data_IF_861607884060
#
_entry.id   IF_861607884060
#
_cell.length_a   1.000
_cell.length_b   1.000
_cell.length_c   1.000
_cell.angle_alpha   90.00
_cell.angle_beta   90.00
_cell.angle_gamma   90.00
#
_symmetry.space_group_name_H-M   'P 1'
#
loop_
_entity.id
_entity.type
_entity.pdbx_description
1 polymer ?
#
# COMPACT_ATOMS: atom_id res chain seq x y z
N UNK A 1 -5.00 12.96 19.93
CA UNK A 1 -3.57 11.80 19.75
C UNK A 1 -4.10 10.35 19.88
N UNK A 2 -5.29 10.04 18.88
CA UNK A 2 -6.36 8.85 19.69
C UNK A 2 -6.64 8.17 18.32
N UNK A 3 -6.27 7.08 17.92
CA UNK A 3 -6.67 6.43 16.45
C UNK A 3 -6.28 6.66 15.23
N UNK A 4 -5.92 7.42 14.99
CA UNK A 4 -4.53 7.33 13.82
C UNK A 4 -3.54 6.73 14.16
N UNK A 5 -2.67 7.14 14.69
CA UNK A 5 -1.15 6.15 15.59
C UNK A 5 -1.39 5.00 15.79
N UNK A 6 -2.42 4.23 15.92
CA UNK A 6 -2.76 3.45 16.59
C UNK A 6 -2.83 1.71 15.82
N UNK A 7 -3.43 2.28 14.54
CA UNK A 7 -3.52 1.90 13.15
C UNK A 7 -2.57 1.59 12.18
N UNK A 8 -1.63 3.03 12.12
CA UNK A 8 -1.19 3.37 10.76
C UNK A 8 0.46 2.87 11.57
N UNK A 9 0.62 1.96 12.90
CA UNK A 9 2.24 1.34 12.98
C UNK A 9 1.82 0.34 12.12
N UNK A 10 3.38 0.04 11.12
CA UNK A 10 2.74 -0.36 9.97
C UNK A 10 3.00 -1.79 10.84
N UNK A 11 2.08 -2.75 10.20
CA UNK A 11 2.85 -4.33 10.17
C UNK A 11 4.19 -4.41 9.46
N UNK A 12 5.31 -3.88 10.47
CA UNK A 12 6.45 -4.56 10.24
C UNK A 12 6.71 -6.14 10.15
N UNK A 13 5.88 -6.76 9.99
CA UNK A 13 6.52 -7.95 9.34
C UNK A 13 7.65 -7.63 8.22
N UNK A 14 8.37 -6.64 8.48
CA UNK A 14 9.63 -6.83 8.58
C UNK A 14 10.23 -8.00 9.47
N UNK A 15 10.12 -9.17 9.14
CA UNK A 15 10.86 -10.04 9.90
C UNK A 15 11.79 -10.07 8.74
N UNK A 16 12.84 -9.31 9.53
CA UNK A 16 14.28 -9.10 9.08
C UNK A 16 14.92 -10.30 8.68
N UNK A 17 14.87 -10.49 7.31
CA UNK A 17 15.19 -11.32 6.54
C UNK A 17 16.80 -11.71 7.13
N UNK A 18 16.55 -13.00 8.07
CA UNK A 18 17.94 -13.15 8.30
C UNK A 18 19.51 -12.84 7.16
N UNK A 19 20.28 -11.88 7.72
CA UNK A 19 21.34 -12.07 6.98
C UNK A 19 22.61 -13.34 6.66
N UNK A 20 21.50 -13.73 5.37
CA UNK A 20 22.50 -15.51 5.47
C UNK A 20 22.19 -16.19 4.52
N UNK A 21 22.19 -15.37 3.45
CA UNK A 21 22.62 -15.84 2.13
C UNK A 21 22.56 -14.86 0.95
N UNK A 22 23.57 -14.66 0.41
CA UNK A 22 23.32 -13.78 -0.53
C UNK A 22 22.15 -13.93 -1.51
N UNK A 23 21.35 -12.93 -1.57
CA UNK A 23 20.26 -12.79 -2.32
C UNK A 23 19.73 -13.01 -3.66
N UNK A 24 18.45 -13.65 -4.06
CA UNK A 24 18.39 -14.44 -5.41
C UNK A 24 19.01 -13.39 -6.54
N UNK A 25 18.23 -12.15 -6.34
CA UNK A 25 19.19 -10.82 -6.69
C UNK A 25 20.92 -10.60 -7.10
N UNK A 26 21.53 -10.77 -5.98
CA UNK A 26 22.83 -10.73 -5.95
C UNK A 26 23.53 -11.31 -6.25
N UNK A 27 22.92 -13.01 -7.37
CA UNK A 27 23.76 -13.64 -8.21
C UNK A 27 23.65 -13.74 -9.67
N UNK A 28 22.70 -12.59 -10.21
CA UNK A 28 22.29 -12.00 -11.64
C UNK A 28 23.23 -11.33 -12.30
N UNK A 29 23.80 -11.51 -13.53
CA UNK A 29 24.17 -10.32 -14.42
C UNK A 29 23.21 -9.17 -14.71
N UNK A 30 23.97 -8.16 -15.03
CA UNK A 30 22.96 -6.73 -14.91
C UNK A 30 21.60 -7.10 -16.58
N UNK A 31 22.42 -8.33 -17.46
CA UNK A 31 21.50 -8.31 -18.27
C UNK A 31 20.41 -9.53 -17.72
N UNK A 32 20.49 -10.57 -16.67
CA UNK A 32 19.25 -11.08 -16.14
C UNK A 32 18.32 -10.34 -15.76
N UNK A 33 18.88 -9.55 -14.80
CA UNK A 33 18.32 -8.06 -14.03
C UNK A 33 17.50 -7.87 -14.39
N UNK A 34 18.09 -7.26 -15.96
CA UNK A 34 17.03 -6.11 -16.34
C UNK A 34 15.89 -6.80 -17.49
N UNK A 35 16.54 -8.66 -18.18
CA UNK A 35 15.35 -9.08 -18.44
C UNK A 35 14.29 -9.40 -17.14
N UNK A 36 14.57 -9.91 -16.13
CA UNK A 36 13.48 -10.05 -14.80
C UNK A 36 12.74 -8.96 -14.57
N UNK A 37 12.97 -8.10 -14.77
CA UNK A 37 12.37 -6.69 -14.02
C UNK A 37 11.57 -5.95 -15.67
N UNK A 38 11.40 -6.78 -16.66
CA UNK A 38 10.93 -6.44 -18.06
C UNK A 38 9.43 -7.44 -17.62
N UNK A 39 9.93 -8.15 -16.96
CA UNK A 39 8.57 -9.78 -17.10
C UNK A 39 7.38 -8.84 -15.94
N UNK A 40 6.56 -8.75 -16.20
CA UNK A 40 5.29 -7.91 -15.90
C UNK A 40 3.87 -9.09 -15.84
N UNK A 41 4.01 -10.10 -16.17
CA UNK A 41 2.93 -10.87 -16.14
C UNK A 41 2.76 -12.30 -15.65
N UNK A 42 2.23 -12.30 -14.63
CA UNK A 42 2.06 -13.90 -14.41
C UNK A 42 1.09 -14.63 -14.41
N UNK A 43 0.92 -15.27 -15.40
CA UNK A 43 -0.35 -16.38 -15.62
C UNK A 43 -1.13 -15.00 -16.15
N UNK A 44 -2.77 -14.81 -15.57
CA UNK A 44 -3.70 -13.53 -15.45
C UNK A 44 -3.53 -12.64 -15.06
N UNK A 45 -2.41 -12.56 -14.07
CA UNK A 45 -2.06 -11.23 -13.51
C UNK A 45 -1.03 -10.57 -13.91
N UNK A 46 -1.61 -9.43 -13.96
CA UNK A 46 -0.52 -8.05 -14.05
C UNK A 46 0.60 -6.88 -12.93
N UNK A 47 1.46 -7.26 -13.02
CA UNK A 47 2.06 -5.93 -12.01
C UNK A 47 1.62 -4.92 -12.70
N UNK A 48 2.12 -3.96 -11.51
CA UNK A 48 2.50 -2.93 -11.56
C UNK A 48 3.73 -2.22 -12.24
N UNK A 49 4.96 -1.80 -12.16
CA UNK A 49 6.04 -1.24 -12.21
C UNK A 49 6.89 -1.15 -10.62
N UNK A 50 5.80 -1.08 -9.79
CA UNK A 50 6.69 -0.63 -8.81
C UNK A 50 7.06 -1.85 -8.07
N UNK A 51 6.68 -3.15 -8.27
CA UNK A 51 7.45 -3.93 -7.70
C UNK A 51 7.61 -5.04 -8.13
N UNK A 52 8.79 -6.08 -8.35
CA UNK A 52 8.98 -7.17 -8.41
C UNK A 52 9.39 -7.90 -7.91
N UNK A 53 8.87 -9.63 -7.95
CA UNK A 53 9.13 -10.86 -6.92
C UNK A 53 10.91 -11.28 -7.15
N UNK A 54 11.01 -12.04 -5.91
CA UNK A 54 12.68 -12.50 -6.36
C UNK A 54 12.43 -13.22 -8.09
N UNK A 55 13.79 -13.38 -8.24
CA UNK A 55 14.16 -13.93 -9.41
C UNK A 55 13.86 -15.42 -9.59
N UNK A 56 13.78 -16.03 -8.40
CA UNK A 56 13.44 -17.36 -8.47
C UNK A 56 11.44 -17.73 -8.34
N UNK A 57 11.02 -16.50 -8.09
CA UNK A 57 9.60 -16.48 -8.35
C UNK A 57 9.11 -17.61 -6.60
N UNK A 58 9.31 -17.75 -6.11
CA UNK A 58 8.84 -18.66 -4.75
C UNK A 58 7.48 -18.45 -4.50
N UNK A 59 6.69 -17.19 -4.90
CA UNK A 59 5.80 -16.70 -4.83
C UNK A 59 4.81 -16.19 -5.97
N UNK A 60 4.11 -17.08 -7.38
CA UNK A 60 3.82 -16.49 -8.33
C UNK A 60 2.58 -15.16 -7.93
N UNK A 61 2.44 -14.12 -8.53
CA UNK A 61 1.84 -13.14 -7.89
C UNK A 61 0.25 -13.92 -8.47
N UNK A 62 -0.97 -13.78 -7.94
CA UNK A 62 -2.13 -13.87 -8.32
C UNK A 62 -3.27 -12.73 -7.54
N UNK A 63 -4.43 -12.78 -8.33
CA UNK A 63 -5.43 -12.36 -8.00
C UNK A 63 -5.99 -12.76 -7.14
N UNK A 64 -6.76 -11.84 -5.66
CA UNK A 64 -7.84 -12.73 -4.97
C UNK A 64 -7.51 -12.25 -3.74
N UNK A 65 -8.38 -12.32 -2.59
CA UNK A 65 -8.23 -11.97 -1.05
C UNK A 65 -8.23 -13.02 -0.18
N UNK A 66 -7.30 -12.59 1.02
CA UNK A 66 -7.48 -13.13 2.59
C UNK A 66 -8.60 -12.46 3.55
N UNK A 67 -8.62 -12.78 4.30
CA UNK A 67 -9.26 -12.24 5.85
C UNK A 67 -7.90 -12.60 6.39
N UNK A 68 -7.38 -11.25 7.37
CA UNK A 68 -6.57 -11.33 8.28
C UNK A 68 -7.05 -10.62 9.29
N UNK A 69 -5.40 -10.58 10.75
CA UNK A 69 -5.83 -9.84 12.09
C UNK A 69 -5.30 -8.94 11.83
N UNK A 70 -4.97 -7.69 12.15
CA UNK A 70 -3.99 -6.68 12.90
C UNK A 70 -4.06 -6.89 14.37
N UNK A 71 -3.03 -7.26 15.36
CA UNK A 71 -3.07 -7.21 16.48
C UNK A 71 -2.18 -6.23 17.08
N UNK A 72 -2.89 -5.26 17.96
CA UNK A 72 -2.36 -4.17 18.18
C UNK A 72 -1.60 -3.92 19.56
N UNK A 73 -0.30 -4.49 19.72
CA UNK A 73 0.96 -4.83 20.33
C UNK A 73 0.87 -4.23 21.94
N UNK A 74 0.41 -3.07 21.92
CA UNK A 74 0.21 -1.98 22.76
C UNK A 74 -0.75 -2.43 23.83
N UNK A 75 -2.23 -2.79 23.50
CA UNK A 75 -3.77 -3.49 24.06
C UNK A 75 -3.79 -4.10 24.28
N UNK A 76 -2.98 -5.64 22.73
CA UNK A 76 -3.55 -6.63 22.58
C UNK A 76 -4.77 -6.58 21.51
N UNK A 77 -5.51 -5.21 21.40
CA UNK A 77 -6.78 -5.55 20.25
C UNK A 77 -6.44 -5.54 19.03
N UNK A 78 -7.53 -6.69 18.94
CA UNK A 78 -7.68 -7.11 17.26
C UNK A 78 -8.51 -6.22 16.33
N UNK A 79 -8.02 -6.58 14.98
CA UNK A 79 -8.49 -5.55 14.31
C UNK A 79 -9.14 -6.29 12.90
N UNK A 80 -10.02 -6.93 12.76
CA UNK A 80 -9.70 -7.73 11.29
C UNK A 80 -9.69 -6.58 10.00
N UNK A 81 -9.20 -7.52 9.29
CA UNK A 81 -8.50 -7.10 7.72
C UNK A 81 -8.78 -8.17 6.70
N UNK A 82 -9.05 -7.58 5.56
CA UNK A 82 -8.84 -8.17 4.37
C UNK A 82 -7.58 -7.49 3.38
N UNK A 83 -6.60 -8.39 3.15
CA UNK A 83 -5.54 -8.47 2.44
C UNK A 83 -5.87 -8.62 0.89
N UNK A 84 -5.69 -7.72 0.19
CA UNK A 84 -6.22 -8.38 -1.61
C UNK A 84 -5.24 -7.52 -2.45
N UNK A 85 -4.64 -8.73 -3.42
CA UNK A 85 -4.16 -8.41 -4.99
C UNK A 85 -5.10 -8.34 -5.59
N UNK A 86 -5.19 -7.17 -6.60
CA UNK A 86 -5.41 -6.98 -7.60
C UNK A 86 -4.74 -6.83 -8.58
N UNK A 87 -4.99 -7.43 -9.70
CA UNK A 87 -4.18 -7.08 -11.20
C UNK A 87 -4.29 -5.36 -11.66
N UNK A 88 -3.02 -5.05 -12.42
CA UNK A 88 -3.04 -3.68 -12.73
C UNK A 88 -3.98 -3.29 -13.57
N UNK A 89 -4.87 -3.45 -14.08
CA UNK A 89 -5.85 -3.03 -14.85
C UNK A 89 -6.72 -2.93 -14.40
N UNK A 90 -7.25 -3.12 -13.05
CA UNK A 90 -8.47 -3.14 -12.38
C UNK A 90 -7.81 -2.41 -11.37
N UNK A 91 -6.60 -2.31 -11.05
CA UNK A 91 -6.03 -2.01 -9.22
C UNK A 91 -6.96 -0.52 -8.60
N UNK A 92 -6.65 0.45 -9.39
CA UNK A 92 -6.77 1.48 -9.14
C UNK A 92 -8.20 1.90 -9.13
N UNK A 93 -9.31 1.41 -9.86
CA UNK A 93 -10.63 1.14 -9.70
C UNK A 93 -11.53 0.42 -8.47
N UNK A 94 -10.76 -0.87 -8.23
CA UNK A 94 -10.98 -0.97 -7.01
C UNK A 94 -10.73 -0.36 -5.45
N UNK A 95 -9.42 0.42 -5.86
CA UNK A 95 -8.86 1.04 -5.06
C UNK A 95 -9.75 2.07 -4.48
N UNK A 96 -10.55 2.81 -5.66
CA UNK A 96 -11.39 4.14 -5.91
C UNK A 96 -12.63 3.44 -5.33
N UNK A 97 -13.28 2.00 -5.22
CA UNK A 97 -15.05 1.52 -5.07
C UNK A 97 -14.43 1.74 -3.51
N UNK A 98 -13.02 0.69 -3.02
CA UNK A 98 -13.17 0.90 -1.56
C UNK A 98 -13.00 2.10 -0.65
N UNK A 99 -12.65 2.92 -1.47
CA UNK A 99 -12.52 4.42 -0.79
C UNK A 99 -14.15 4.68 -0.20
N UNK A 100 -15.31 4.21 -1.07
CA UNK A 100 -16.96 4.49 -0.80
C UNK A 100 -16.89 4.17 -0.18
N UNK A 101 -16.84 3.16 0.51
CA UNK A 101 -17.29 2.64 2.23
C UNK A 101 -16.70 3.24 3.18
N UNK A 102 -15.69 4.16 2.93
CA UNK A 102 -15.37 4.94 4.33
C UNK A 102 -16.64 6.48 4.62
N UNK A 103 -17.29 6.92 3.73
CA UNK A 103 -17.97 7.65 3.72
C UNK A 103 -17.83 8.86 2.93
N UNK A 104 -18.17 10.26 3.03
CA UNK A 104 -18.42 11.36 2.43
C UNK A 104 -17.27 12.21 2.59
N UNK A 105 -16.32 12.26 4.09
CA UNK A 105 -15.26 12.88 4.26
C UNK A 105 -14.23 12.27 4.97
N UNK A 106 -12.82 11.70 4.88
CA UNK A 106 -11.91 11.01 5.26
C UNK A 106 -10.61 11.71 5.54
N UNK A 107 -9.65 11.27 6.40
CA UNK A 107 -8.27 11.81 6.79
C UNK A 107 -7.63 10.61 5.30
N UNK A 108 -6.34 11.22 5.15
CA UNK A 108 -5.48 10.88 4.15
C UNK A 108 -3.59 10.64 5.13
N UNK A 109 -3.60 9.75 4.72
CA UNK A 109 -1.75 9.27 4.99
C UNK A 109 -1.21 9.12 3.85
N UNK A 110 -0.09 9.73 3.31
CA UNK A 110 0.52 9.38 1.54
C UNK A 110 1.79 8.87 2.45
N UNK A 111 2.75 7.96 2.52
CA UNK A 111 3.77 7.26 2.94
C UNK A 111 4.85 7.46 1.89
N UNK A 112 6.08 7.63 2.04
CA UNK A 112 6.88 7.59 1.02
C UNK A 112 8.41 7.32 1.46
N UNK A 113 8.91 6.09 0.70
CA UNK A 113 10.38 5.73 0.95
C UNK A 113 11.24 6.45 0.26
N UNK A 114 11.19 7.24 -0.25
CA UNK A 114 11.91 7.82 -1.13
C UNK A 114 14.09 8.74 -0.75
N UNK A 115 13.28 8.63 0.64
CA UNK A 115 14.54 9.47 1.12
C UNK A 115 15.11 8.50 2.80
N UNK A 116 14.66 7.31 2.50
CA UNK A 116 15.15 6.83 3.53
C UNK A 116 14.80 4.93 3.56
N UNK A 117 15.79 4.47 3.37
CA UNK A 117 16.09 2.87 3.28
C UNK A 117 15.33 2.07 3.91
N UNK A 118 15.24 2.61 5.62
CA UNK A 118 14.26 2.03 6.59
C UNK A 118 13.31 2.18 7.07
N UNK A 119 12.92 3.57 7.00
CA UNK A 119 11.80 4.19 7.72
C UNK A 119 10.78 5.26 6.18
N UNK A 120 9.85 5.02 6.42
CA UNK A 120 8.60 5.29 5.71
C UNK A 120 8.55 7.18 6.50
N UNK A 121 8.41 7.81 5.64
CA UNK A 121 7.90 9.09 6.26
C UNK A 121 6.57 9.42 5.89
N UNK A 122 5.25 9.50 6.72
CA UNK A 122 4.28 9.76 6.76
C UNK A 122 3.79 11.13 6.87
N UNK A 123 2.88 11.63 5.99
CA UNK A 123 2.77 12.85 5.62
C UNK A 123 0.89 12.79 5.83
N UNK A 124 0.47 13.96 6.20
CA UNK A 124 -1.13 13.54 6.85
C UNK A 124 -2.05 14.73 5.98
N UNK A 125 -3.07 14.72 5.84
CA UNK A 125 -4.18 15.37 5.24
C UNK A 125 -5.49 15.01 6.28
N UNK A 126 -5.99 15.76 6.91
CA UNK A 126 -6.98 15.29 7.84
C UNK A 126 -8.11 16.17 7.23
N UNK A 127 -9.80 15.84 6.77
CA UNK A 127 -10.70 16.10 6.49
C UNK A 127 -11.15 16.40 4.80
N UNK A 128 -10.99 15.61 3.96
CA UNK A 128 -11.06 16.07 2.71
C UNK A 128 -12.51 15.46 2.31
N UNK A 129 -13.33 16.03 1.71
CA UNK A 129 -14.05 15.06 1.08
C UNK A 129 -13.73 14.42 -0.30
N UNK A 130 -14.13 13.24 -0.20
CA UNK A 130 -14.22 11.81 -1.34
C UNK A 130 -14.24 12.16 -2.71
N UNK A 131 -15.21 12.89 -2.74
CA UNK A 131 -15.17 13.21 -4.67
C UNK A 131 -13.62 14.03 -5.44
N UNK A 132 -13.63 15.35 -3.92
CA UNK A 132 -11.89 15.81 -4.41
C UNK A 132 -11.04 15.33 -3.99
N UNK A 133 -10.40 14.09 -3.33
CA UNK A 133 -9.74 13.10 -3.11
C UNK A 133 -9.78 12.14 -4.24
N UNK A 134 -10.86 11.17 -4.87
CA UNK A 134 -10.66 10.65 -5.66
C UNK A 134 -10.49 11.33 -7.43
N UNK A 135 -10.92 12.83 -7.45
CA UNK A 135 -10.14 13.55 -8.53
C UNK A 135 -8.50 13.63 -8.17
N UNK A 136 -8.44 14.16 -7.14
CA UNK A 136 -6.81 14.11 -7.38
C UNK A 136 -5.89 12.71 -7.77
N UNK A 137 -6.54 11.37 -6.76
CA UNK A 137 -5.67 9.73 -6.80
C UNK A 137 -6.06 9.88 -8.43
N UNK A 138 -7.03 10.05 -9.06
CA UNK A 138 -6.73 9.41 -10.70
C UNK A 138 -5.80 10.68 -11.71
N UNK A 139 -5.36 11.96 -11.28
CA UNK A 139 -4.78 12.58 -11.53
C UNK A 139 -2.94 11.85 -11.49
N UNK A 140 -3.20 10.98 -10.09
CA UNK A 140 -1.86 10.58 -9.73
C UNK A 140 -2.10 9.22 -9.74
N UNK A 141 -2.75 8.68 -10.53
CA UNK A 141 -2.54 6.93 -10.93
C UNK A 141 -0.80 6.47 -11.18
N UNK A 142 -0.50 7.21 -12.11
CA UNK A 142 1.07 6.77 -12.32
C UNK A 142 2.07 6.87 -11.52
N UNK A 143 1.60 7.51 -10.29
CA UNK A 143 2.78 6.97 -9.36
C UNK A 143 2.20 6.33 -8.22
N UNK A 144 0.87 6.27 -7.61
CA UNK A 144 0.27 5.27 -6.83
C UNK A 144 0.45 4.18 -7.09
N UNK A 145 0.23 3.38 -8.49
CA UNK A 145 0.62 2.26 -8.98
C UNK A 145 2.08 2.13 -9.78
N UNK A 146 2.99 2.69 -10.19
CA UNK A 146 3.83 2.51 -10.39
C UNK A 146 5.41 2.74 -9.82
N UNK A 147 4.85 3.91 -8.66
CA UNK A 147 6.40 3.58 -7.93
C UNK A 147 6.17 3.24 -6.57
N UNK A 148 7.59 1.96 -6.52
CA UNK A 148 8.01 1.41 -5.29
C UNK A 148 8.21 2.07 -3.86
N UNK A 149 8.05 3.68 -3.97
CA UNK A 149 8.38 4.03 -2.55
C UNK A 149 6.96 5.00 -1.96
N UNK A 150 6.16 4.49 -2.99
CA UNK A 150 4.56 5.60 -2.19
C UNK A 150 3.46 4.45 -2.31
N UNK A 151 3.17 4.70 -0.40
CA UNK A 151 1.73 4.04 -0.14
C UNK A 151 1.07 5.41 0.03
N UNK A 152 -0.25 4.98 0.10
CA UNK A 152 -1.25 5.77 0.67
C UNK A 152 -2.50 5.01 1.29
N UNK A 153 -2.49 5.72 2.85
CA UNK A 153 -3.80 5.45 3.60
C UNK A 153 -4.69 6.19 3.65
N UNK A 154 -6.46 5.90 3.65
CA UNK A 154 -7.62 6.64 3.29
C UNK A 154 -8.33 6.10 4.80
N UNK A 155 -8.65 7.26 5.48
CA UNK A 155 -8.94 6.69 7.05
C UNK A 155 -10.58 7.46 7.16
N UNK A 156 -11.77 6.80 7.74
CA UNK A 156 -12.30 7.35 8.53
C UNK A 156 -12.50 7.27 10.06
N UNK A 157 -12.39 7.71 10.98
CA UNK A 157 -12.07 8.07 12.38
C UNK A 157 -13.40 8.01 12.78
N UNK A 158 -14.24 8.07 12.74
CA UNK A 158 -15.65 8.28 13.07
C UNK A 158 -15.95 6.61 13.23
N UNK A 159 -15.36 5.91 11.72
CA UNK A 159 -16.34 4.66 11.44
C UNK A 159 -14.99 3.35 12.25
N UNK A 160 -13.77 4.12 12.77
CA UNK A 160 -12.83 3.29 12.93
C UNK A 160 -12.41 2.26 11.50
N UNK A 161 -12.16 3.27 9.97
CA UNK A 161 -12.44 1.97 9.35
C UNK A 161 -11.09 2.98 8.31
N UNK A 162 -10.22 1.69 7.45
CA UNK A 162 -9.48 2.52 6.53
C UNK A 162 -8.95 1.74 5.30
N UNK A 163 -8.70 1.97 4.59
CA UNK A 163 -8.42 1.29 3.18
C UNK A 163 -6.91 1.72 2.84
N UNK A 164 -5.81 0.64 2.57
CA UNK A 164 -4.80 0.69 2.00
C UNK A 164 -4.54 0.26 0.49
N UNK A 165 -3.76 1.19 -0.69
CA UNK A 165 -2.81 0.99 -1.19
C UNK A 165 -1.69 1.04 -0.54
N UNK A 166 -1.00 -0.07 -0.39
CA UNK A 166 0.66 0.01 0.35
C UNK A 166 1.66 0.29 -1.27
N UNK A 167 3.01 0.20 -0.77
CA UNK A 167 4.10 0.12 -1.40
C UNK A 167 4.03 -0.68 -2.70
N UNK A 168 3.64 -2.01 -2.03
CA UNK A 168 3.01 -3.13 -2.54
C UNK A 168 2.52 -3.31 -3.07
N UNK A 169 1.80 -1.94 -3.42
CA UNK A 169 0.75 -2.56 -4.77
C UNK A 169 -0.77 -3.42 -4.17
N UNK A 170 -0.52 -3.98 -2.74
CA UNK A 170 -1.51 -4.82 -1.84
C UNK A 170 -3.12 -3.59 -1.71
N UNK A 171 -4.29 -3.87 -1.87
CA UNK A 171 -5.58 -3.42 -0.81
C UNK A 171 -5.40 -3.68 0.33
N UNK A 172 -5.86 -3.14 1.26
CA UNK A 172 -5.71 -3.48 2.66
C UNK A 172 -7.07 -2.70 3.50
N UNK A 173 -7.70 -3.90 3.72
CA UNK A 173 -9.57 -3.22 4.40
C UNK A 173 -8.90 -2.77 5.95
N UNK A 174 -9.07 -2.28 6.64
CA UNK A 174 -9.59 -2.23 8.24
C UNK A 174 -10.07 -2.29 8.65
N UNK A 175 -11.32 -2.75 9.83
CA UNK A 175 -11.87 -2.14 10.43
C UNK A 175 -13.44 -2.98 10.94
N UNK A 176 -14.18 -2.69 10.85
CA UNK A 176 -15.80 -3.55 11.28
C UNK A 176 -16.58 -2.43 10.77
N UNK A 177 -18.20 -3.03 10.10
CA UNK A 177 -17.76 -4.54 9.52
C UNK A 177 -16.93 -4.10 8.20
N UNK A 178 -16.69 -5.56 7.49
CA UNK A 178 -15.72 -5.63 6.27
C UNK A 178 -16.90 -6.23 5.31
N UNK A 179 -18.13 -6.13 5.21
CA UNK A 179 -18.54 -6.80 4.24
C UNK A 179 -18.87 -5.62 3.34
N UNK A 180 -19.08 -4.86 3.42
CA UNK A 180 -19.00 -3.77 2.46
C UNK A 180 -17.71 -4.44 1.12
N UNK A 181 -16.36 -3.79 2.30
CA UNK A 181 -15.27 -3.83 1.28
C UNK A 181 -14.92 -5.08 0.81
N UNK A 182 -15.40 -6.48 1.07
CA UNK A 182 -15.37 -7.43 0.59
C UNK A 182 -16.33 -7.71 -0.79
N UNK A 183 -17.78 -7.02 -0.29
CA UNK A 183 -18.53 -7.65 -1.81
C UNK A 183 -18.01 -6.23 -3.34
N UNK A 184 -17.28 -4.97 -2.13
CA UNK A 184 -16.73 -4.22 -3.46
C UNK A 184 -15.74 -5.36 -4.46
N UNK A 185 -14.78 -5.95 -3.94
CA UNK A 185 -13.51 -6.45 -4.42
C UNK A 185 -14.28 -7.64 -5.24
N UNK A 186 -15.52 -8.38 -4.50
CA UNK A 186 -16.14 -9.57 -5.42
C UNK A 186 -17.28 -9.21 -6.74
N UNK A 187 -17.33 -7.58 -6.46
CA UNK A 187 -17.66 -6.96 -7.76
C UNK A 187 -16.74 -6.74 -9.01
N UNK A 188 -15.54 -6.51 -8.35
CA UNK A 188 -14.71 -6.56 -9.33
C UNK A 188 -13.50 -7.45 -9.35
N UNK A 189 -14.26 -8.91 -9.71
CA UNK A 189 -13.58 -9.98 -9.90
C UNK A 189 -12.52 -10.22 -8.76
N UNK A 190 -12.35 -9.56 -8.04
CA UNK A 190 -11.27 -10.14 -6.74
C UNK A 190 -12.39 -11.25 -5.76
N UNK A 191 -11.85 -12.25 -5.74
CA UNK A 191 -12.39 -13.72 -5.37
C UNK A 191 -11.54 -14.09 -4.05
N UNK A 192 -12.31 -14.30 -2.70
CA UNK A 192 -11.85 -15.20 -1.66
C UNK A 192 -10.68 -16.48 -1.84
N UNK A 193 -9.41 -16.56 -1.36
CA UNK A 193 -8.46 -17.55 -1.47
C UNK A 193 -7.45 -17.30 -0.54
N UNK A 194 -8.18 -18.34 0.72
CA UNK A 194 -7.82 -18.06 1.99
C UNK A 194 -6.33 -19.05 1.24
N UNK A 195 -5.82 -19.61 0.49
CA UNK A 195 -4.67 -19.89 0.59
C UNK A 195 -3.71 -18.77 -0.34
N UNK A 196 -4.26 -17.76 -0.69
CA UNK A 196 -3.49 -16.66 -1.10
C UNK A 196 -2.33 -16.39 -0.56
N UNK A 197 -1.04 -16.18 -1.37
CA UNK A 197 0.31 -15.87 -0.76
C UNK A 197 0.60 -14.60 -1.60
N UNK A 198 0.36 -13.31 -0.91
CA UNK A 198 0.88 -12.04 -0.89
C UNK A 198 2.80 -11.74 -1.60
N UNK A 199 2.90 -11.38 -2.66
CA UNK A 199 4.96 -11.04 -3.28
C UNK A 199 5.39 -10.53 -1.80
N UNK A 200 4.92 -9.84 -0.39
CA UNK A 200 5.47 -9.47 0.46
C UNK A 200 6.03 -10.85 1.55
N UNK A 201 5.18 -12.05 1.21
CA UNK A 201 5.63 -13.20 1.98
C UNK A 201 7.00 -13.94 1.27
N UNK A 202 7.59 -12.87 0.60
CA UNK A 202 9.04 -14.38 -0.37
C UNK A 202 9.49 -12.40 -0.05
N UNK A 203 11.16 -12.72 -1.49
CA UNK A 203 11.94 -11.46 -1.63
C UNK A 203 11.69 -10.96 -2.65
N UNK A 204 11.56 -10.02 -2.76
CA UNK A 204 11.07 -8.89 -3.44
C UNK A 204 11.65 -7.86 -3.78
N UNK A 205 11.87 -6.79 -4.95
CA UNK A 205 12.45 -5.58 -4.47
C UNK A 205 11.24 -4.57 -5.31
N UNK A 206 11.81 -3.10 -4.59
CA UNK A 206 11.06 -1.91 -4.99
C UNK A 206 11.59 -1.35 -6.25
N UNK A 207 10.92 -0.41 -7.33
CA UNK A 207 11.24 0.19 -8.23
C UNK A 207 10.60 1.29 -8.69
N UNK A 208 11.84 2.50 -8.02
CA UNK A 208 11.23 4.05 -8.40
C UNK A 208 12.46 4.49 -9.42
N UNK A 209 11.54 5.96 -9.54
CA UNK A 209 12.51 7.01 -10.64
C UNK A 209 12.73 8.25 -10.11
N UNK A 210 13.84 8.97 -10.18
CA UNK A 210 13.79 10.40 -10.92
C UNK A 210 12.20 11.30 -10.65
N UNK A 211 12.17 10.90 -12.06
CA UNK A 211 10.29 11.20 -12.52
C UNK A 211 9.19 11.03 -12.04
N UNK A 212 9.40 9.82 -11.76
CA UNK A 212 8.21 9.60 -10.39
C UNK A 212 7.90 9.90 -9.20
N UNK A 213 9.55 10.35 -8.75
CA UNK A 213 9.78 11.07 -7.19
C UNK A 213 9.45 12.61 -7.58
N UNK A 214 9.56 12.95 -8.51
CA UNK A 214 9.10 14.86 -9.30
C UNK A 214 7.40 14.35 -9.33
N UNK A 215 6.90 13.55 -9.55
CA UNK A 215 5.56 13.82 -9.63
C UNK A 215 5.07 13.52 -8.40
N UNK A 216 5.95 12.33 -7.59
CA UNK A 216 5.26 12.74 -5.96
C UNK A 216 5.46 13.79 -5.23
N UNK A 217 6.26 14.72 -5.35
CA UNK A 217 6.23 16.12 -4.67
C UNK A 217 5.20 16.86 -5.74
N UNK A 218 4.86 17.13 -6.69
CA UNK A 218 3.43 17.87 -7.03
C UNK A 218 2.38 16.96 -6.30
N UNK A 219 2.15 15.41 -6.26
CA UNK A 219 1.03 14.54 -5.41
C UNK A 219 1.15 15.13 -3.93
N UNK A 220 2.09 15.15 -3.62
CA UNK A 220 2.28 16.00 -1.86
C UNK A 220 1.56 17.50 -2.16
N UNK A 221 2.14 18.20 -3.03
CA UNK A 221 1.38 19.70 -2.76
C UNK A 221 -0.02 19.50 -3.37
N UNK A 222 -0.57 18.83 -4.26
CA UNK A 222 -1.56 18.78 -4.62
C UNK A 222 -2.63 18.44 -3.31
N UNK A 223 -2.31 17.16 -2.50
CA UNK A 223 -3.17 16.68 -2.03
C UNK A 223 -3.29 17.22 -0.43
N UNK A 224 -2.27 18.43 -0.57
CA UNK A 224 -1.87 19.79 0.68
C UNK A 224 -1.92 18.66 2.03
N UNK A 225 -1.12 17.95 1.87
CA UNK A 225 0.00 17.24 2.89
C UNK A 225 0.92 17.55 3.52
N UNK A 226 1.10 17.78 5.38
CA UNK A 226 1.68 18.36 5.69
C UNK A 226 2.97 17.08 6.30
N UNK A 227 4.06 17.53 6.65
CA UNK A 227 4.92 16.80 7.47
C UNK A 227 4.49 16.93 8.88
N UNK A 228 4.59 16.22 9.40
CA UNK A 228 4.08 15.87 11.22
C UNK A 228 5.48 17.11 12.05
N UNK A 229 5.46 18.42 11.96
CA UNK A 229 6.04 19.07 12.81
C UNK A 229 6.02 18.45 14.08
N UNK A 230 6.69 18.22 14.98
CA UNK A 230 7.54 18.38 16.33
C UNK A 230 6.71 19.67 16.86
N UNK A 231 5.53 19.34 17.76
CA UNK A 231 4.65 20.41 18.17
C UNK A 231 6.05 21.57 18.81
N UNK A 232 6.36 22.60 17.79
CA UNK A 232 6.98 23.64 19.34
C UNK A 232 6.94 23.52 20.23
N UNK A 233 7.96 23.05 21.46
CA UNK A 233 7.33 23.45 22.65
C UNK A 233 7.54 24.64 23.04
N UNK A 234 6.57 25.31 22.78
CA UNK A 234 6.19 26.91 23.04
C UNK A 234 6.31 27.16 24.51
N UNK A 235 7.28 27.83 25.03
CA UNK A 235 7.67 27.62 26.88
C UNK A 235 7.09 28.99 26.76
N UNK A 236 5.89 28.84 27.72
CA UNK A 236 5.09 30.10 28.24
C UNK A 236 4.47 29.36 29.13
#
# INVERSE_FOLDING_TARGET
MGFLKRILRPTTQDDAIPTSAPGSFERLSDEELQVHMGIKTYGMFELTDAIRPSYDVQISPRQGFRYDKYVDESNGSTTPVIMAAASKPILMDVFLDLIDQLGSVVDVVLETSHHSSSQHEDLYREHIDVPVLKSILMEFEDVLLNDGCTGIAIINTAKQQEVQLDEHKLLIAYGTPLDGFRQTLINSDVYPDDSIKFVTEAEHVHSSSERLYDKFQQFKTRLGVEDEHEPECGAW
#
